data_IF_161384370143
#
_entry.id   IF_161384370143
#
_cell.length_a   1.000
_cell.length_b   1.000
_cell.length_c   1.000
_cell.angle_alpha   90.00
_cell.angle_beta   90.00
_cell.angle_gamma   90.00
#
_symmetry.space_group_name_H-M   'P 1'
#
loop_
_entity.id
_entity.type
_entity.pdbx_description
1 polymer ?
#
# COMPACT_ATOMS: atom_id res chain seq x y z
N UNK A 1 12.20 41.09 -35.76
CA UNK A 1 11.77 39.57 -35.40
C UNK A 1 12.55 38.70 -34.57
N UNK A 2 12.45 38.84 -33.66
CA UNK A 2 12.96 37.79 -32.38
C UNK A 2 13.19 36.22 -32.74
N UNK A 3 14.57 35.83 -33.52
CA UNK A 3 14.96 34.47 -33.65
C UNK A 3 15.29 33.78 -32.52
N UNK A 4 14.84 33.65 -31.51
CA UNK A 4 14.41 32.71 -30.53
C UNK A 4 13.54 31.45 -30.82
N UNK A 5 13.71 30.73 -31.77
CA UNK A 5 12.80 29.34 -31.54
C UNK A 5 12.46 29.18 -30.17
N UNK A 6 11.88 28.70 -29.50
CA UNK A 6 11.90 28.27 -28.35
C UNK A 6 12.31 26.63 -28.30
N UNK A 7 13.21 26.74 -27.57
CA UNK A 7 13.91 25.35 -27.13
C UNK A 7 12.73 24.14 -27.32
N UNK A 8 12.20 23.59 -27.94
CA UNK A 8 11.20 22.36 -27.90
C UNK A 8 11.81 21.54 -27.52
N UNK A 9 13.14 20.99 -26.90
CA UNK A 9 13.79 19.82 -27.14
C UNK A 9 14.17 19.13 -24.91
N UNK A 10 13.11 18.03 -24.83
CA UNK A 10 13.05 17.86 -23.63
C UNK A 10 14.87 17.63 -23.35
N UNK A 11 15.62 17.62 -22.03
CA UNK A 11 16.51 17.26 -21.55
C UNK A 11 16.47 15.95 -19.84
N UNK A 12 17.24 14.98 -20.95
CA UNK A 12 17.54 14.06 -19.38
C UNK A 12 18.99 14.14 -18.99
N UNK A 13 18.57 14.55 -17.56
CA UNK A 13 19.36 14.75 -16.58
C UNK A 13 20.20 13.55 -15.96
N UNK A 14 19.38 12.55 -15.63
CA UNK A 14 19.86 11.21 -15.68
C UNK A 14 18.64 10.33 -16.60
N UNK A 15 19.47 9.65 -17.58
CA UNK A 15 19.31 8.69 -18.19
C UNK A 15 19.16 7.44 -18.10
N UNK A 16 19.86 6.73 -17.52
CA UNK A 16 20.13 5.42 -16.69
C UNK A 16 19.81 5.01 -15.60
N UNK A 17 19.61 3.82 -15.59
CA UNK A 17 18.67 3.51 -14.17
C UNK A 17 19.57 1.81 -14.21
N UNK A 18 19.49 1.72 -12.38
CA UNK A 18 19.87 0.53 -11.77
C UNK A 18 19.40 -0.41 -12.83
N UNK A 19 17.89 -0.34 -12.77
CA UNK A 19 17.05 -1.97 -13.51
C UNK A 19 17.85 -2.41 -14.49
N UNK A 20 18.90 -1.17 -15.08
CA UNK A 20 19.23 -2.11 -16.76
C UNK A 20 20.77 -2.70 -15.95
N UNK A 21 21.49 -2.14 -15.27
CA UNK A 21 22.53 -2.94 -14.54
C UNK A 21 21.90 -4.04 -13.87
N UNK A 22 21.11 -3.94 -13.27
CA UNK A 22 20.27 -5.78 -12.63
C UNK A 22 20.01 -7.05 -13.53
N UNK A 23 19.28 -6.27 -14.65
CA UNK A 23 19.07 -7.09 -15.66
C UNK A 23 20.10 -7.64 -16.44
N UNK A 24 21.37 -7.10 -16.69
CA UNK A 24 22.63 -7.87 -17.05
C UNK A 24 23.53 -8.40 -15.90
N UNK A 25 23.45 -7.90 -14.99
CA UNK A 25 23.61 -9.08 -13.78
C UNK A 25 22.82 -10.47 -13.59
N UNK A 26 21.58 -10.35 -13.47
CA UNK A 26 20.80 -11.42 -13.55
C UNK A 26 21.15 -12.58 -14.61
N UNK A 27 21.33 -11.94 -16.23
CA UNK A 27 21.86 -13.00 -16.97
C UNK A 27 22.86 -13.67 -17.08
N UNK A 28 23.48 -12.76 -16.48
CA UNK A 28 24.99 -13.77 -16.03
C UNK A 28 24.74 -14.79 -14.96
N UNK A 29 24.62 -14.45 -14.15
CA UNK A 29 23.69 -15.46 -13.04
C UNK A 29 23.05 -16.16 -13.50
N UNK A 30 22.20 -16.13 -14.00
CA UNK A 30 21.53 -17.26 -14.77
C UNK A 30 21.97 -18.01 -15.43
N UNK A 31 23.10 -18.07 -16.64
CA UNK A 31 24.07 -18.41 -17.23
C UNK A 31 25.04 -19.49 -16.13
N UNK A 32 25.12 -19.03 -14.85
CA UNK A 32 25.74 -19.74 -14.43
C UNK A 32 25.01 -20.80 -13.52
N UNK A 33 23.68 -20.10 -13.12
CA UNK A 33 22.86 -21.30 -12.28
C UNK A 33 22.33 -22.75 -13.16
N UNK A 34 22.04 -23.70 -12.17
CA UNK A 34 21.56 -24.98 -11.94
C UNK A 34 20.17 -25.04 -11.38
N UNK A 35 19.18 -25.96 -11.77
CA UNK A 35 17.96 -26.45 -10.98
C UNK A 35 17.10 -24.87 -10.96
N UNK A 36 17.11 -25.66 -9.55
CA UNK A 36 16.09 -24.04 -8.88
C UNK A 36 16.05 -23.24 -8.97
N UNK A 37 17.62 -22.88 -8.63
CA UNK A 37 18.01 -21.53 -8.65
C UNK A 37 18.42 -20.50 -9.71
N UNK A 38 18.34 -21.56 -11.48
CA UNK A 38 18.16 -21.47 -12.41
C UNK A 38 16.33 -20.65 -12.77
N UNK A 39 16.33 -21.55 -12.44
CA UNK A 39 14.42 -20.86 -12.61
C UNK A 39 14.02 -19.93 -11.41
N UNK A 40 14.41 -19.60 -10.50
CA UNK A 40 14.21 -18.26 -9.94
C UNK A 40 14.91 -17.29 -10.41
N UNK A 41 16.19 -17.22 -10.94
CA UNK A 41 16.89 -16.26 -11.67
C UNK A 41 15.98 -15.82 -12.68
N UNK A 42 15.51 -16.98 -13.91
CA UNK A 42 14.81 -16.51 -15.16
C UNK A 42 13.47 -15.88 -14.61
N UNK A 43 12.72 -16.29 -13.29
CA UNK A 43 11.87 -15.69 -13.06
C UNK A 43 11.63 -13.96 -12.69
N UNK A 44 12.81 -13.98 -11.56
CA UNK A 44 12.91 -12.08 -11.20
C UNK A 44 13.87 -11.50 -12.76
N UNK A 45 14.20 -12.51 -13.49
CA UNK A 45 14.87 -11.68 -14.76
C UNK A 45 13.65 -10.87 -15.64
N UNK A 46 12.55 -12.05 -15.72
CA UNK A 46 11.50 -11.83 -16.37
C UNK A 46 10.62 -10.64 -15.97
N UNK A 47 10.41 -10.42 -14.50
CA UNK A 47 9.96 -9.74 -13.51
C UNK A 47 10.46 -8.09 -14.21
N UNK A 48 11.64 -8.20 -13.55
CA UNK A 48 12.45 -6.98 -13.90
C UNK A 48 12.13 -6.06 -15.69
N UNK A 49 12.47 -7.24 -16.52
CA UNK A 49 12.80 -6.81 -17.98
C UNK A 49 10.99 -6.00 -18.03
N UNK A 50 9.90 -7.04 -17.44
CA UNK A 50 9.04 -6.36 -18.06
C UNK A 50 8.78 -5.26 -17.18
N UNK A 51 9.27 -5.02 -16.27
CA UNK A 51 9.12 -3.76 -16.15
C UNK A 51 9.94 -2.15 -16.74
N UNK A 52 11.11 -2.58 -16.94
CA UNK A 52 12.02 -2.06 -18.19
C UNK A 52 11.23 -1.87 -18.94
N UNK A 53 10.83 -2.72 -19.79
CA UNK A 53 9.44 -2.33 -21.14
C UNK A 53 8.92 -1.26 -20.79
N UNK A 54 8.50 -1.23 -19.91
CA UNK A 54 7.36 -0.52 -18.99
C UNK A 54 8.08 1.16 -18.95
N UNK A 55 8.92 1.28 -18.43
CA UNK A 55 9.73 2.77 -18.09
C UNK A 55 10.35 2.93 -19.51
N UNK A 56 10.66 2.11 -20.38
CA UNK A 56 11.34 2.53 -22.30
C UNK A 56 9.87 3.28 -22.63
N UNK A 57 8.26 3.08 -22.56
CA UNK A 57 7.60 3.02 -22.93
C UNK A 57 7.59 4.86 -22.97
N UNK A 58 7.42 5.09 -21.60
CA UNK A 58 7.37 6.78 -20.98
C UNK A 58 8.42 7.23 -21.35
N UNK A 59 9.62 6.67 -21.25
CA UNK A 59 10.89 7.74 -21.78
C UNK A 59 10.89 8.00 -23.58
N UNK A 60 10.46 6.84 -24.71
CA UNK A 60 9.54 7.33 -26.08
C UNK A 60 9.12 8.40 -25.63
N UNK A 61 7.88 8.41 -25.03
CA UNK A 61 7.25 9.53 -24.85
C UNK A 61 7.64 11.21 -24.88
N UNK A 62 8.31 11.01 -23.52
CA UNK A 62 8.71 11.55 -23.30
C UNK A 62 9.95 12.38 -24.05
N UNK A 63 10.98 11.72 -24.68
CA UNK A 63 11.59 12.12 -25.69
C UNK A 63 10.95 12.83 -26.78
N UNK A 64 9.97 12.72 -27.35
CA UNK A 64 9.29 12.82 -28.62
C UNK A 64 8.02 14.08 -28.17
N UNK A 65 8.46 14.61 -26.83
CA UNK A 65 6.94 15.58 -26.19
C UNK A 65 7.12 16.84 -27.10
N UNK A 66 8.19 17.35 -28.10
CA UNK A 66 8.01 18.23 -28.21
C UNK A 66 7.74 19.61 -27.35
N UNK A 67 8.40 19.53 -26.37
CA UNK A 67 8.19 20.67 -25.04
C UNK A 67 9.74 20.55 -24.37
N UNK A 68 9.58 22.07 -23.68
CA UNK A 68 10.67 22.05 -23.02
C UNK A 68 10.21 21.60 -21.47
N UNK A 69 11.59 20.37 -21.11
CA UNK A 69 11.12 19.74 -20.01
C UNK A 69 12.64 19.02 -19.33
N UNK A 70 13.37 19.09 -17.92
CA UNK A 70 13.89 18.13 -17.20
C UNK A 70 13.39 17.07 -16.81
N UNK A 71 14.15 15.98 -17.17
CA UNK A 71 13.30 14.47 -17.14
C UNK A 71 14.85 13.71 -15.99
N UNK A 72 14.69 13.35 -14.93
CA UNK A 72 15.25 12.47 -14.27
C UNK A 72 14.74 10.90 -14.27
N UNK A 73 15.24 9.92 -14.48
CA UNK A 73 14.63 8.76 -14.49
C UNK A 73 15.55 7.95 -13.42
N UNK A 74 14.69 7.07 -12.88
CA UNK A 74 15.25 6.09 -11.44
C UNK A 74 15.91 7.17 -10.40
N UNK A 75 14.98 7.59 -10.24
CA UNK A 75 15.57 8.82 -8.94
C UNK A 75 15.46 7.91 -7.46
N UNK A 76 16.56 7.69 -6.97
CA UNK A 76 16.28 6.71 -5.42
C UNK A 76 16.74 8.06 -4.42
N UNK A 77 15.80 8.01 -3.65
CA UNK A 77 15.42 9.28 -2.11
C UNK A 77 15.79 8.25 -0.95
N UNK A 78 16.29 8.98 0.25
CA UNK A 78 17.16 8.37 1.54
C UNK A 78 16.54 9.27 2.54
N UNK A 79 15.15 9.36 3.30
CA UNK A 79 15.39 10.53 4.49
C UNK A 79 14.46 9.55 5.98
N UNK A 80 16.12 9.48 6.84
CA UNK A 80 16.54 8.39 7.77
C UNK A 80 15.83 6.98 7.25
N UNK A 81 15.01 6.42 8.09
CA UNK A 81 14.25 4.96 7.37
C UNK A 81 13.71 4.88 6.04
N UNK A 82 13.32 5.83 5.62
CA UNK A 82 12.72 5.53 4.43
C UNK A 82 13.21 5.82 3.58
N UNK A 83 12.87 5.11 2.61
CA UNK A 83 13.09 4.92 0.82
C UNK A 83 11.90 5.73 0.19
N UNK A 84 12.29 6.11 -1.28
CA UNK A 84 11.94 5.94 -2.45
C UNK A 84 12.29 6.28 -3.48
N UNK A 85 12.15 4.95 -4.22
CA UNK A 85 12.19 4.96 -5.72
C UNK A 85 11.23 5.53 -6.29
N UNK A 86 11.56 6.71 -7.09
CA UNK A 86 10.48 7.03 -8.64
C UNK A 86 10.78 7.23 -9.79
N UNK A 87 10.42 5.97 -10.78
CA UNK A 87 10.47 5.95 -12.19
C UNK A 87 10.95 6.97 -13.01
N UNK A 88 10.21 8.05 -12.82
CA UNK A 88 10.45 9.77 -13.30
C UNK A 88 9.83 10.77 -12.46
N UNK A 89 10.94 11.93 -12.92
CA UNK A 89 10.79 13.06 -12.42
C UNK A 89 10.37 13.87 -13.82
N UNK A 90 9.19 14.76 -13.82
CA UNK A 90 9.51 15.12 -14.96
C UNK A 90 9.26 16.91 -14.51
N UNK A 91 10.49 17.49 -14.60
CA UNK A 91 10.55 19.43 -14.52
C UNK A 91 10.08 19.97 -15.54
N UNK A 92 8.87 20.68 -15.64
CA UNK A 92 8.55 21.54 -16.50
C UNK A 92 8.68 23.38 -16.10
N UNK A 93 8.13 24.44 -16.92
CA UNK A 93 8.89 25.54 -16.63
C UNK A 93 7.65 26.12 -15.37
N UNK A 94 6.84 25.17 -15.27
CA UNK A 94 5.37 25.93 -14.19
C UNK A 94 5.70 24.43 -13.31
N UNK A 95 5.46 23.03 -13.37
CA UNK A 95 5.01 21.93 -12.74
C UNK A 95 5.89 21.22 -12.58
N UNK A 96 6.23 20.47 -11.80
CA UNK A 96 6.98 18.50 -11.42
C UNK A 96 6.06 17.68 -11.32
N UNK A 97 6.38 16.66 -12.21
CA UNK A 97 5.07 15.39 -12.34
C UNK A 97 6.35 14.70 -11.63
N UNK A 98 5.70 13.83 -10.52
CA UNK A 98 6.43 12.25 -9.77
C UNK A 98 5.50 11.45 -10.79
N UNK A 99 5.96 10.56 -11.66
CA UNK A 99 5.55 9.35 -12.50
C UNK A 99 5.46 7.94 -11.99
N UNK A 100 4.94 7.35 -11.16
CA UNK A 100 5.04 6.42 -10.99
C UNK A 100 4.50 5.18 -12.31
N UNK A 101 5.59 4.66 -13.08
CA UNK A 101 5.25 3.36 -14.32
C UNK A 101 4.38 1.94 -13.81
N UNK A 102 3.80 1.96 -14.27
CA UNK A 102 2.68 0.71 -14.22
C UNK A 102 2.64 -0.16 -15.31
N UNK A 103 4.01 -0.96 -15.65
CA UNK A 103 3.40 -2.32 -17.11
C UNK A 103 2.71 -3.37 -16.89
N UNK A 104 1.31 -3.20 -16.47
CA UNK A 104 0.61 -4.57 -15.79
C UNK A 104 0.11 -4.67 -17.35
N UNK A 105 -0.04 -6.25 -17.16
CA UNK A 105 -0.94 -6.62 -18.68
C UNK A 105 -2.33 -7.14 -18.20
N UNK A 106 -3.06 -7.28 -19.02
CA UNK A 106 -4.53 -7.14 -18.52
C UNK A 106 -5.12 -6.08 -18.65
N UNK A 107 -6.59 -5.75 -18.34
CA UNK A 107 -7.39 -4.31 -17.89
C UNK A 107 -7.45 -4.12 -16.75
N UNK A 108 -7.59 -2.85 -16.12
CA UNK A 108 -7.32 -2.17 -15.02
C UNK A 108 -8.64 -1.51 -14.71
N UNK A 109 -9.58 -1.95 -13.95
CA UNK A 109 -10.76 -1.26 -13.34
C UNK A 109 -10.38 -0.70 -12.04
N UNK A 110 -11.08 0.95 -11.80
CA UNK A 110 -10.98 1.40 -10.79
C UNK A 110 -11.88 2.19 -10.29
N UNK A 111 -12.53 1.58 -8.92
CA UNK A 111 -14.31 1.83 -8.87
C UNK A 111 -14.20 3.02 -8.50
N UNK A 112 -15.75 3.18 -7.47
CA UNK A 112 -15.68 3.90 -6.58
C UNK A 112 -14.91 4.94 -5.53
N UNK A 113 -14.15 3.53 -5.07
CA UNK A 113 -13.76 3.92 -3.19
C UNK A 113 -12.15 4.27 -4.00
N UNK A 114 -12.13 4.06 -4.92
CA UNK A 114 -10.34 4.59 -5.59
C UNK A 114 -9.47 2.53 -5.69
N UNK A 115 -10.51 1.81 -5.53
CA UNK A 115 -10.00 0.21 -5.72
C UNK A 115 -9.40 0.03 -6.87
N UNK A 116 -8.45 -0.70 -7.03
CA UNK A 116 -7.53 -0.91 -8.41
C UNK A 116 -8.01 -2.81 -8.31
N UNK A 117 -8.80 -2.98 -9.75
CA UNK A 117 -8.91 -4.51 -9.94
C UNK A 117 -8.48 -4.68 -11.54
N UNK A 118 -7.42 -5.73 -11.28
CA UNK A 118 -6.70 -6.23 -12.86
C UNK A 118 -7.48 -7.88 -13.26
N UNK A 119 -8.01 -7.22 -14.72
CA UNK A 119 -8.77 -8.31 -15.24
C UNK A 119 -8.11 -9.15 -16.63
N UNK A 120 -7.58 -10.23 -16.72
CA UNK A 120 -6.54 -10.82 -17.51
C UNK A 120 -7.24 -11.91 -18.00
N UNK A 121 -7.27 -12.84 -19.23
CA UNK A 121 -7.64 -13.98 -19.21
C UNK A 121 -6.48 -15.10 -18.73
N UNK A 122 -6.24 -16.00 -18.22
CA UNK A 122 -5.65 -17.12 -18.03
C UNK A 122 -6.37 -18.67 -18.18
N UNK A 123 -5.67 -19.65 -18.87
CA UNK A 123 -6.36 -20.99 -18.83
C UNK A 123 -7.77 -20.82 -19.89
N UNK A 124 -8.08 -20.10 -20.67
CA UNK A 124 -9.30 -20.24 -21.05
C UNK A 124 -10.27 -19.34 -19.89
N UNK A 125 -9.46 -18.83 -19.15
CA UNK A 125 -10.91 -17.82 -17.26
C UNK A 125 -10.06 -16.62 -17.52
N UNK A 126 -11.18 -16.22 -16.87
CA UNK A 126 -10.94 -14.29 -16.84
C UNK A 126 -10.64 -14.08 -15.17
N UNK A 127 -9.02 -14.00 -15.02
CA UNK A 127 -8.78 -13.94 -13.48
C UNK A 127 -9.00 -12.69 -13.36
N UNK A 128 -9.72 -12.26 -12.04
CA UNK A 128 -9.94 -10.73 -11.18
C UNK A 128 -9.17 -10.94 -10.38
N UNK A 129 -8.43 -9.84 -10.13
CA UNK A 129 -7.42 -9.37 -8.80
C UNK A 129 -7.56 -8.14 -8.17
N UNK A 130 -7.27 -7.98 -7.24
CA UNK A 130 -7.46 -6.47 -6.37
C UNK A 130 -5.92 -6.26 -6.63
N UNK A 131 -5.18 -5.41 -6.90
CA UNK A 131 -4.07 -4.92 -6.85
C UNK A 131 -3.89 -3.83 -5.87
N UNK A 132 -2.55 -3.45 -5.01
CA UNK A 132 -2.42 -2.24 -4.65
C UNK A 132 -2.46 -0.89 -5.20
N UNK A 133 -2.55 0.35 -4.42
CA UNK A 133 -3.07 0.98 -5.26
C UNK A 133 -1.68 1.79 -5.34
N UNK A 134 -1.55 1.89 -6.76
CA UNK A 134 -0.22 2.68 -7.33
C UNK A 134 -0.11 4.40 -7.10
N UNK A 135 -1.42 4.78 -6.87
CA UNK A 135 -1.96 6.35 -6.03
C UNK A 135 -1.14 6.04 -4.88
N UNK A 136 -1.57 5.81 -4.35
CA UNK A 136 -1.09 5.84 -2.93
C UNK A 136 0.35 5.34 -2.75
N UNK A 137 0.68 4.05 -3.32
CA UNK A 137 2.74 4.02 -3.44
C UNK A 137 3.50 5.41 -3.76
N UNK A 138 2.57 6.10 -5.21
CA UNK A 138 3.29 7.32 -5.55
C UNK A 138 3.39 8.26 -4.50
N UNK A 139 2.30 8.91 -4.06
CA UNK A 139 2.18 9.89 -2.97
C UNK A 139 3.21 9.17 -1.63
N UNK A 140 3.14 8.16 -1.24
CA UNK A 140 4.42 7.61 -0.42
C UNK A 140 5.62 8.55 -0.45
N UNK A 141 6.22 7.93 -2.00
CA UNK A 141 7.06 8.76 -2.26
C UNK A 141 7.41 9.82 -2.56
N UNK A 142 6.31 10.50 -2.74
CA UNK A 142 6.01 12.07 -3.13
C UNK A 142 6.45 12.65 -1.68
N UNK A 143 5.60 12.32 -0.41
CA UNK A 143 6.24 12.52 0.71
C UNK A 143 7.73 12.10 1.51
N UNK A 144 8.42 11.15 0.71
CA UNK A 144 9.64 10.77 1.34
C UNK A 144 10.55 12.21 1.16
N UNK A 145 10.25 12.48 -0.83
CA UNK A 145 10.68 13.80 -1.45
C UNK A 145 10.25 14.86 -0.64
N UNK A 146 9.09 15.03 0.02
CA UNK A 146 8.70 16.66 0.83
C UNK A 146 9.66 16.79 2.16
N UNK A 147 9.59 15.87 2.77
CA UNK A 147 9.94 15.29 4.21
C UNK A 147 11.97 16.30 4.05
N UNK A 148 12.37 15.27 3.23
CA UNK A 148 13.85 15.33 2.55
C UNK A 148 13.74 16.89 2.10
N UNK A 149 13.13 17.46 1.36
CA UNK A 149 13.51 18.88 0.90
C UNK A 149 12.93 19.52 2.52
N UNK A 150 12.24 19.47 2.99
CA UNK A 150 12.14 20.24 4.31
C UNK A 150 12.98 20.15 5.19
N UNK A 151 13.64 19.16 5.60
CA UNK A 151 14.96 18.77 6.35
C UNK A 151 16.70 19.58 5.84
N UNK A 152 16.12 19.46 4.96
CA UNK A 152 17.35 20.16 4.41
C UNK A 152 16.78 21.96 4.22
N UNK A 153 15.72 22.70 4.55
CA UNK A 153 15.43 23.95 4.05
C UNK A 153 15.87 24.68 5.81
N UNK A 154 17.04 25.54 5.56
CA UNK A 154 17.31 26.07 6.66
C UNK A 154 17.10 26.86 7.13
N UNK A 155 16.17 27.90 6.38
CA UNK A 155 15.39 29.36 6.78
C UNK A 155 13.98 28.65 6.45
N UNK A 156 13.46 29.55 8.10
CA UNK A 156 12.30 28.90 8.36
C UNK A 156 10.77 29.72 7.60
N UNK A 157 11.17 30.74 7.08
CA UNK A 157 10.04 31.26 5.51
C UNK A 157 10.16 30.86 4.79
N UNK A 158 11.06 30.21 4.23
CA UNK A 158 11.32 29.21 2.71
C UNK A 158 10.50 28.09 3.14
N UNK A 159 10.65 27.37 4.36
CA UNK A 159 10.25 26.26 4.65
C UNK A 159 8.30 26.21 4.94
N UNK A 160 8.04 27.29 5.27
CA UNK A 160 6.63 27.53 5.08
C UNK A 160 6.49 28.03 4.06
N UNK A 161 6.80 28.47 3.06
CA UNK A 161 6.21 28.66 2.01
C UNK A 161 6.51 27.23 1.34
N UNK A 162 7.44 26.18 1.31
CA UNK A 162 7.71 25.19 0.08
C UNK A 162 6.32 24.34 0.97
N UNK A 163 6.43 24.67 2.48
CA UNK A 163 5.27 23.35 2.57
C UNK A 163 3.75 24.03 1.94
N UNK A 164 3.20 25.44 2.18
CA UNK A 164 2.33 25.88 1.96
C UNK A 164 1.61 25.73 0.22
N UNK A 165 3.00 26.03 -0.72
CA UNK A 165 3.14 25.85 -1.99
C UNK A 165 3.14 24.74 -2.61
N UNK A 166 3.38 23.30 -1.72
CA UNK A 166 3.90 21.92 -2.37
C UNK A 166 3.11 21.68 -3.10
N UNK A 167 1.65 21.27 -2.74
CA UNK A 167 1.00 20.67 -3.85
C UNK A 167 0.26 21.78 -5.49
N UNK A 168 0.64 22.85 -5.06
CA UNK A 168 0.32 23.56 -6.20
C UNK A 168 1.52 23.00 -7.49
N UNK A 169 2.98 23.26 -6.92
CA UNK A 169 3.71 22.38 -7.99
C UNK A 169 4.31 21.16 -8.26
N UNK A 170 3.83 20.24 -7.01
CA UNK A 170 4.33 19.21 -7.23
C UNK A 170 3.21 18.33 -7.84
N UNK A 171 2.86 17.59 -8.72
CA UNK A 171 1.96 16.51 -9.61
C UNK A 171 2.31 14.75 -9.38
N UNK A 172 1.61 14.74 -8.53
CA UNK A 172 1.94 12.78 -8.59
C UNK A 172 0.97 12.08 -9.47
N UNK A 173 1.05 11.52 -10.65
CA UNK A 173 0.62 10.82 -11.21
C UNK A 173 1.22 9.16 -11.91
N UNK A 174 0.24 8.47 -11.77
CA UNK A 174 0.62 6.66 -12.15
C UNK A 174 0.36 7.07 -13.64
N UNK A 175 1.11 6.29 -14.25
CA UNK A 175 1.14 5.99 -15.87
C UNK A 175 1.05 4.81 -16.06
N UNK A 176 0.21 3.97 -17.20
CA UNK A 176 0.05 2.58 -17.59
C UNK A 176 0.29 2.63 -19.01
N UNK A 177 1.61 2.14 -18.24
CA UNK A 177 2.31 1.89 -20.07
C UNK A 177 2.49 0.58 -20.88
N UNK A 178 1.67 0.13 -20.38
CA UNK A 178 1.28 -1.18 -21.74
C UNK A 178 0.35 -0.98 -22.82
N UNK A 179 0.63 -0.41 -23.54
CA UNK A 179 -0.25 -0.33 -24.68
C UNK A 179 -1.69 -1.34 -24.91
N UNK A 180 -1.19 -2.22 -24.62
CA UNK A 180 -2.60 -3.26 -24.50
C UNK A 180 -3.27 -3.09 -23.39
N UNK A 181 -3.43 -2.32 -22.62
CA UNK A 181 -3.75 -2.34 -21.02
C UNK A 181 -5.13 -1.14 -21.25
N UNK A 182 -6.82 -1.55 -21.31
CA UNK A 182 -7.48 -0.92 -21.06
C UNK A 182 -8.13 -0.32 -19.53
N UNK A 183 -7.71 0.83 -19.51
CA UNK A 183 -8.16 1.50 -17.89
C UNK A 183 -10.19 1.98 -18.08
N UNK A 184 -10.83 1.19 -17.30
CA UNK A 184 -11.93 1.51 -17.33
C UNK A 184 -11.91 1.96 -15.62
N UNK A 185 -12.01 3.60 -15.47
CA UNK A 185 -11.92 4.29 -14.47
C UNK A 185 -13.67 5.05 -14.55
N UNK A 186 -14.80 4.48 -15.13
CA UNK A 186 -16.17 4.93 -15.07
C UNK A 186 -16.49 5.69 -13.99
N UNK A 187 -16.24 4.74 -12.79
CA UNK A 187 -16.57 5.09 -11.37
C UNK A 187 -15.95 5.86 -10.51
N UNK A 188 -14.64 6.07 -11.12
CA UNK A 188 -13.64 6.18 -9.67
C UNK A 188 -14.46 8.09 -9.49
N UNK A 189 -13.77 8.27 -8.95
CA UNK A 189 -13.41 10.02 -8.26
C UNK A 189 -12.81 10.49 -9.31
N UNK A 190 -13.38 11.92 -9.68
CA UNK A 190 -12.77 12.72 -10.43
C UNK A 190 -10.87 13.35 -10.04
N UNK A 191 -10.78 12.74 -8.80
CA UNK A 191 -9.14 13.50 -8.60
C UNK A 191 -8.24 12.07 -8.74
N UNK A 192 -9.11 10.86 -8.47
CA UNK A 192 -8.37 9.34 -9.09
C UNK A 192 -8.11 9.47 -10.77
N UNK A 193 -9.51 9.71 -11.47
CA UNK A 193 -9.31 9.82 -13.00
C UNK A 193 -7.92 10.27 -13.19
N UNK A 194 -7.90 11.85 -12.80
CA UNK A 194 -7.04 12.83 -13.07
C UNK A 194 -5.68 12.41 -12.94
N UNK A 195 -5.06 11.38 -11.37
CA UNK A 195 -3.99 10.91 -11.50
C UNK A 195 -3.53 9.93 -12.64
N UNK A 196 -4.17 8.87 -12.81
CA UNK A 196 -4.23 7.58 -13.72
C UNK A 196 -4.40 7.67 -14.91
N UNK A 197 -3.58 7.65 -16.08
CA UNK A 197 -3.55 8.17 -17.19
C UNK A 197 -2.33 6.20 -18.34
N UNK A 198 -2.85 7.02 -19.25
CA UNK A 198 -1.99 5.74 -20.63
C UNK A 198 -0.67 6.47 -20.97
N UNK A 199 0.55 5.80 -21.26
CA UNK A 199 1.38 6.15 -21.71
C UNK A 199 1.47 7.19 -23.07
N UNK A 200 0.39 6.93 -23.71
CA UNK A 200 0.05 8.02 -24.84
C UNK A 200 -0.92 8.86 -24.89
N UNK A 201 -1.20 9.71 -23.89
CA UNK A 201 -1.76 10.51 -22.84
C UNK A 201 -1.13 11.68 -22.29
N UNK A 202 0.32 10.63 -21.88
CA UNK A 202 0.96 10.85 -20.91
C UNK A 202 1.61 12.51 -21.15
N UNK A 203 1.84 12.92 -22.60
CA UNK A 203 2.07 14.29 -23.14
C UNK A 203 1.27 15.70 -23.28
N UNK A 204 0.00 15.00 -23.37
CA UNK A 204 -1.27 15.66 -23.55
C UNK A 204 -1.62 16.44 -22.24
N UNK A 205 -1.28 14.98 -21.36
CA UNK A 205 -1.43 15.43 -20.03
C UNK A 205 -0.51 16.16 -18.92
N UNK A 206 0.80 16.14 -19.71
CA UNK A 206 1.84 17.38 -18.83
C UNK A 206 1.17 18.83 -19.25
N UNK A 207 0.80 19.30 -20.46
CA UNK A 207 0.25 20.36 -21.20
C UNK A 207 -0.72 20.87 -21.00
N UNK A 208 -2.08 20.17 -20.72
CA UNK A 208 -3.10 20.45 -20.00
C UNK A 208 -2.94 20.76 -18.56
N UNK A 209 -2.00 20.21 -17.82
CA UNK A 209 -1.92 20.24 -16.17
C UNK A 209 -1.21 21.86 -16.67
N UNK A 210 -0.12 22.04 -16.98
CA UNK A 210 0.64 23.35 -16.91
C UNK A 210 -0.16 24.37 -17.87
N UNK A 211 -1.37 24.23 -18.62
CA UNK A 211 -2.05 25.01 -19.32
C UNK A 211 -3.15 25.90 -18.12
N UNK A 212 -3.73 25.26 -17.30
CA UNK A 212 -4.88 25.01 -15.85
C UNK A 212 -3.88 25.22 -14.31
N UNK A 213 -2.31 25.09 -14.91
CA UNK A 213 -1.77 25.79 -13.07
C UNK A 213 -1.46 27.29 -13.16
N UNK A 214 -2.25 27.50 -12.43
CA UNK A 214 -1.50 29.28 -12.58
C UNK A 214 -0.37 29.37 -11.84
N UNK A 215 0.45 28.99 -11.58
CA UNK A 215 1.59 29.49 -11.36
C UNK A 215 2.38 30.12 -12.78
N UNK A 216 3.47 30.60 -11.71
CA UNK A 216 3.93 31.83 -13.33
C UNK A 216 5.13 30.82 -13.56
N UNK A 217 5.14 30.85 -15.13
CA UNK A 217 6.01 29.79 -16.58
C UNK A 217 7.76 30.89 -15.14
N UNK A 218 8.56 29.46 -15.22
CA UNK A 218 9.98 29.79 -14.95
C UNK A 218 10.33 30.28 -16.28
N UNK A 219 12.03 30.64 -16.18
CA UNK A 219 12.60 30.62 -17.10
C UNK A 219 13.67 29.13 -17.47
N UNK A 220 13.74 28.83 -18.84
CA UNK A 220 14.40 27.38 -19.04
C UNK A 220 16.08 27.37 -18.31
N UNK A 221 16.68 28.25 -17.75
CA UNK A 221 17.35 28.03 -16.70
C UNK A 221 17.05 27.83 -15.45
N UNK A 222 16.15 28.60 -15.16
CA UNK A 222 15.69 28.22 -13.59
C UNK A 222 15.10 26.68 -13.61
N UNK A 223 14.23 26.44 -14.85
CA UNK A 223 13.56 24.78 -14.49
C UNK A 223 14.58 24.13 -14.46
N UNK A 224 15.83 24.42 -15.19
CA UNK A 224 16.76 23.42 -15.38
C UNK A 224 17.61 23.41 -13.83
N UNK A 225 17.96 24.29 -13.66
CA UNK A 225 18.58 24.40 -11.59
C UNK A 225 17.48 23.80 -11.02
N UNK A 226 16.72 23.98 -11.37
CA UNK A 226 14.77 23.17 -9.96
C UNK A 226 15.19 21.77 -10.50
N UNK A 227 15.47 21.01 -11.60
CA UNK A 227 15.73 19.39 -12.04
C UNK A 227 16.95 19.43 -11.36
N UNK A 228 18.23 19.84 -11.41
CA UNK A 228 19.73 19.98 -11.02
C UNK A 228 19.35 19.61 -9.57
N UNK A 229 19.00 20.48 -8.75
CA UNK A 229 18.06 20.54 -7.50
C UNK A 229 17.80 19.35 -6.58
N UNK A 230 16.58 19.06 -7.80
CA UNK A 230 16.26 17.21 -7.17
C UNK A 230 16.79 16.17 -7.42
N UNK A 231 17.61 16.28 -8.68
CA UNK A 231 18.88 14.99 -8.48
C UNK A 231 20.09 15.04 -7.84
N UNK A 232 20.56 16.28 -7.45
CA UNK A 232 21.41 16.43 -6.30
C UNK A 232 20.67 15.72 -4.72
N UNK A 233 19.52 14.96 -4.81
CA UNK A 233 19.02 14.60 -3.73
C UNK A 233 19.32 12.84 -3.90
N UNK A 234 19.69 12.77 -5.09
CA UNK A 234 19.40 11.05 -5.54
C UNK A 234 20.67 10.38 -4.92
N UNK A 235 20.64 9.29 -4.49
CA UNK A 235 21.24 8.35 -3.57
C UNK A 235 21.04 6.93 -4.06
N UNK A 236 22.45 6.59 -4.50
CA UNK A 236 22.19 5.48 -5.32
C UNK A 236 22.11 4.04 -4.66
N UNK A 237 21.68 3.04 -4.39
CA UNK A 237 21.24 2.07 -3.75
C UNK A 237 22.30 0.99 -3.23
N UNK A 238 22.30 0.72 -1.95
CA UNK A 238 23.11 0.61 -1.09
C UNK A 238 23.61 -0.94 -0.98
N UNK A 239 22.84 -1.64 -1.71
CA UNK A 239 22.38 -3.00 -2.40
C UNK A 239 22.19 -3.00 -3.19
N UNK A 240 22.92 -4.12 -3.90
CA UNK A 240 22.20 -4.40 -4.95
C UNK A 240 21.57 -6.09 -5.15
N UNK A 241 19.83 -6.12 -5.63
CA UNK A 241 19.60 -7.02 -5.24
C UNK A 241 19.62 -8.75 -5.87
N UNK A 242 20.82 -8.82 -6.45
CA UNK A 242 21.25 -9.78 -7.15
C UNK A 242 22.21 -10.52 -6.52
N UNK A 243 22.72 -9.87 -5.13
CA UNK A 243 23.44 -10.05 -4.18
C UNK A 243 23.57 -11.49 -3.53
N UNK A 244 22.10 -11.96 -3.67
CA UNK A 244 21.22 -13.25 -2.98
C UNK A 244 21.46 -14.18 -3.30
N UNK A 245 21.90 -14.50 -4.92
CA UNK A 245 21.60 -15.37 -5.95
C UNK A 245 23.50 -15.63 -5.92
N UNK A 246 24.27 -14.07 -5.92
CA UNK A 246 25.83 -14.57 -6.12
C UNK A 246 26.09 -15.10 -4.70
N UNK A 247 25.30 -15.07 -3.43
CA UNK A 247 25.98 -15.85 -1.93
C UNK A 247 25.72 -17.49 -2.53
N UNK A 248 24.14 -17.56 -2.98
CA UNK A 248 23.89 -18.95 -3.24
C UNK A 248 24.84 -19.59 -3.83
N UNK A 249 25.34 -19.05 -5.46
CA UNK A 249 26.17 -20.15 -6.50
C UNK A 249 27.69 -19.99 -5.46
N UNK A 250 28.39 -19.28 -4.94
CA UNK A 250 29.57 -19.00 -4.16
C UNK A 250 29.64 -19.80 -3.03
N UNK A 251 28.43 -20.04 -2.49
CA UNK A 251 28.32 -20.74 -1.39
C UNK A 251 28.40 -19.80 0.16
N UNK A 252 28.49 -18.47 -0.27
CA UNK A 252 28.93 -17.46 1.02
C UNK A 252 27.89 -17.26 1.59
N UNK A 253 27.67 -17.24 2.98
CA UNK A 253 26.66 -16.90 3.42
C UNK A 253 27.11 -15.59 4.22
N UNK A 254 26.18 -14.71 2.95
CA UNK A 254 25.79 -13.40 3.28
C UNK A 254 24.39 -13.54 3.93
N UNK A 255 24.66 -12.78 5.41
CA UNK A 255 23.54 -12.04 6.33
C UNK A 255 22.79 -11.44 5.36
N UNK A 256 21.60 -11.75 5.19
CA UNK A 256 20.27 -10.87 4.47
C UNK A 256 20.51 -9.39 4.53
N UNK A 257 20.81 -8.47 3.75
CA UNK A 257 20.75 -7.06 4.02
C UNK A 257 19.26 -7.00 4.01
N UNK A 258 18.86 -6.48 5.41
CA UNK A 258 17.57 -6.27 5.80
C UNK A 258 16.66 -5.10 4.85
N UNK A 259 15.94 -6.25 4.11
CA UNK A 259 14.85 -5.19 2.47
C UNK A 259 14.79 -3.68 3.40
N UNK A 260 15.48 -3.13 2.24
CA UNK A 260 14.98 -1.37 2.33
C UNK A 260 13.48 -1.32 3.06
N UNK A 261 12.74 -0.63 4.30
CA UNK A 261 11.68 -0.41 3.95
C UNK A 261 11.41 0.33 2.65
N UNK A 262 11.58 -0.10 1.44
CA UNK A 262 10.94 0.37 0.38
C UNK A 262 9.02 0.58 1.03
N UNK A 263 8.71 1.85 0.20
CA UNK A 263 7.33 2.14 0.17
C UNK A 263 6.59 1.12 -1.02
N UNK A 264 7.62 0.22 -1.77
CA UNK A 264 7.13 -0.32 -2.63
C UNK A 264 6.61 -1.07 -2.26
N UNK A 265 5.04 -1.74 -2.67
CA UNK A 265 4.09 -2.76 -1.82
C UNK A 265 5.44 -4.14 -2.63
N UNK A 266 4.81 -5.31 -1.99
CA UNK A 266 5.73 -6.67 -2.62
C UNK A 266 4.77 -6.45 -4.33
N UNK A 267 5.66 -6.80 -5.06
CA UNK A 267 4.35 -7.68 -6.22
C UNK A 267 3.90 -8.58 -5.84
N UNK A 268 2.64 -8.35 -6.13
CA UNK A 268 1.34 -9.23 -5.98
C UNK A 268 2.11 -10.53 -6.66
N UNK A 269 1.45 -11.57 -6.02
CA UNK A 269 2.25 -13.38 -6.13
C UNK A 269 1.95 -13.50 -7.36
N UNK A 270 0.54 -12.98 -7.88
CA UNK A 270 -0.15 -13.54 -9.24
C UNK A 270 0.31 -13.84 -10.37
N UNK A 271 1.99 -12.96 -10.81
CA UNK A 271 2.93 -13.47 -11.55
C UNK A 271 3.80 -14.57 -11.33
N UNK A 272 3.62 -15.42 -10.27
CA UNK A 272 4.73 -16.34 -10.04
C UNK A 272 3.44 -17.68 -10.73
N UNK A 273 2.23 -17.28 -10.91
CA UNK A 273 1.58 -18.50 -11.70
C UNK A 273 1.38 -18.82 -13.13
N UNK A 274 1.87 -18.30 -13.91
CA UNK A 274 2.47 -17.73 -15.45
C UNK A 274 3.09 -19.07 -15.62
N UNK A 275 3.54 -20.19 -14.99
CA UNK A 275 4.18 -21.42 -15.20
C UNK A 275 4.26 -22.17 -14.77
N UNK A 276 2.93 -23.66 -15.48
CA UNK A 276 2.88 -24.74 -15.04
C UNK A 276 2.69 -25.07 -13.83
N UNK A 277 1.69 -25.64 -13.47
CA UNK A 277 0.97 -27.07 -12.05
C UNK A 277 1.54 -28.04 -13.15
N UNK A 278 2.80 -28.27 -12.75
CA UNK A 278 3.14 -29.91 -12.89
C UNK A 278 3.57 -30.37 -11.55
N UNK A 279 3.57 -31.38 -10.47
CA UNK A 279 3.52 -31.85 -9.70
C UNK A 279 4.30 -31.21 -8.42
N UNK A 280 3.88 -31.28 -7.61
CA UNK A 280 4.80 -31.29 -5.41
C UNK A 280 5.59 -31.71 -5.70
N UNK A 281 6.47 -30.92 -5.90
CA UNK A 281 7.51 -31.53 -4.77
C UNK A 281 8.85 -30.12 -3.81
N UNK A 282 9.48 -30.60 -2.43
CA UNK A 282 8.77 -30.06 -1.59
C UNK A 282 9.66 -29.16 -0.99
N UNK A 283 9.35 -27.50 -0.31
CA UNK A 283 10.63 -26.98 0.68
C UNK A 283 11.61 -27.80 1.04
N UNK A 284 12.91 -27.52 1.48
CA UNK A 284 13.91 -28.16 1.80
C UNK A 284 13.79 -27.68 3.53
N UNK A 285 13.50 -28.99 4.28
CA UNK A 285 14.31 -28.62 5.77
C UNK A 285 13.81 -27.61 6.43
N UNK A 286 12.45 -27.57 6.71
CA UNK A 286 12.04 -27.53 8.07
C UNK A 286 11.30 -28.58 9.03
N UNK A 287 11.87 -28.73 10.22
CA UNK A 287 11.17 -29.98 10.54
C UNK A 287 9.63 -30.12 10.37
N UNK A 288 9.23 -31.77 10.77
CA UNK A 288 7.96 -31.62 10.15
C UNK A 288 6.55 -31.07 11.50
N UNK A 289 7.58 -30.56 12.18
CA UNK A 289 6.40 -29.56 13.03
C UNK A 289 6.39 -28.12 12.88
N UNK A 290 7.28 -27.84 11.61
CA UNK A 290 6.95 -26.42 11.42
C UNK A 290 5.64 -26.40 10.16
N UNK A 291 5.60 -27.13 9.55
CA UNK A 291 4.68 -27.68 8.16
C UNK A 291 3.42 -28.07 8.50
N UNK A 292 3.50 -28.36 9.75
CA UNK A 292 2.09 -28.77 10.51
C UNK A 292 1.19 -27.09 11.05
N UNK A 293 2.34 -26.80 11.24
CA UNK A 293 2.10 -25.12 11.87
C UNK A 293 1.67 -24.34 11.45
N UNK A 294 2.71 -24.13 9.69
CA UNK A 294 2.32 -23.25 8.39
C UNK A 294 0.85 -23.52 8.13
N UNK A 295 0.38 -24.53 7.82
CA UNK A 295 -0.96 -25.31 7.41
C UNK A 295 -1.83 -25.06 8.30
N UNK A 296 -1.73 -25.19 9.62
CA UNK A 296 -2.89 -24.36 10.59
C UNK A 296 -3.11 -22.91 10.45
N UNK A 297 -1.86 -22.23 10.45
CA UNK A 297 -2.25 -20.83 10.51
C UNK A 297 -2.55 -20.65 9.19
N UNK A 298 -2.25 -21.03 8.24
CA UNK A 298 -3.21 -20.51 6.96
C UNK A 298 -4.32 -20.97 7.21
N UNK A 299 -4.83 -22.27 7.81
CA UNK A 299 -6.28 -22.55 7.57
C UNK A 299 -6.82 -21.66 8.49
N UNK A 300 -6.24 -20.73 9.39
CA UNK A 300 -6.94 -20.14 10.52
C UNK A 300 -7.56 -18.65 9.60
N UNK A 301 -6.12 -18.16 9.13
CA UNK A 301 -6.17 -17.05 8.64
C UNK A 301 -7.46 -17.39 7.42
N UNK A 302 -7.57 -18.26 6.42
CA UNK A 302 -8.50 -18.15 5.71
C UNK A 302 -10.35 -18.30 6.16
N UNK A 303 -10.12 -18.97 7.32
CA UNK A 303 -11.27 -19.66 8.05
C UNK A 303 -11.95 -17.79 8.70
N UNK A 304 -11.07 -17.07 9.14
CA UNK A 304 -10.85 -15.83 9.97
C UNK A 304 -11.35 -14.86 8.96
N UNK A 305 -11.35 -15.04 7.61
CA UNK A 305 -11.14 -13.71 6.71
C UNK A 305 -12.48 -14.03 5.71
N UNK A 306 -12.84 -15.81 5.89
CA UNK A 306 -14.29 -15.45 5.23
C UNK A 306 -15.40 -15.38 6.25
N UNK A 307 -14.92 -15.47 7.63
CA UNK A 307 -16.20 -15.34 8.56
C UNK A 307 -16.03 -13.67 8.92
N UNK A 308 -15.42 -12.74 8.89
CA UNK A 308 -15.44 -11.31 8.76
C UNK A 308 -15.52 -10.63 7.62
N UNK A 309 -15.93 -11.85 6.49
CA UNK A 309 -15.74 -10.83 4.73
C UNK A 309 -14.43 -9.83 4.32
N UNK A 310 -13.63 -10.49 5.19
CA UNK A 310 -12.19 -9.33 4.71
C UNK A 310 -11.09 -10.45 4.09
N UNK A 311 -10.27 -9.35 3.28
CA UNK A 311 -8.98 -10.16 2.73
C UNK A 311 -8.23 -10.88 4.06
N UNK A 312 -7.78 -11.89 3.28
CA UNK A 312 -6.77 -12.87 4.11
C UNK A 312 -5.67 -12.23 4.68
N UNK A 313 -4.63 -11.56 3.69
CA UNK A 313 -3.80 -10.61 4.28
C UNK A 313 -4.32 -9.35 5.92
N UNK A 314 -5.68 -9.02 5.99
CA UNK A 314 -5.88 -7.82 6.82
C UNK A 314 -6.03 -9.00 8.11
N UNK A 315 -6.15 -10.18 8.01
CA UNK A 315 -6.11 -11.09 9.07
C UNK A 315 -4.24 -11.21 9.80
N UNK A 316 -3.54 -11.04 8.90
CA UNK A 316 -1.85 -11.26 9.22
C UNK A 316 -1.85 -11.75 7.25
N UNK A 317 -0.55 -11.08 6.71
CA UNK A 317 0.15 -11.44 5.70
C UNK A 317 0.90 -12.47 5.45
N UNK A 318 1.94 -12.65 4.43
CA UNK A 318 2.67 -13.59 4.42
C UNK A 318 3.73 -13.89 5.34
N UNK A 319 4.59 -12.52 5.64
CA UNK A 319 5.49 -11.81 6.12
C UNK A 319 5.42 -11.86 7.78
N UNK A 320 4.50 -11.69 7.87
CA UNK A 320 3.84 -11.83 9.36
C UNK A 320 3.70 -13.07 9.63
N UNK A 321 3.52 -14.36 8.65
CA UNK A 321 3.02 -15.58 8.94
C UNK A 321 4.51 -16.26 9.03
N UNK A 322 5.84 -15.52 8.14
CA UNK A 322 6.83 -16.20 8.75
C UNK A 322 7.52 -15.68 10.06
N UNK A 323 7.01 -14.68 10.24
CA UNK A 323 7.67 -14.08 11.77
C UNK A 323 6.82 -15.00 13.04
N UNK A 324 5.59 -15.23 12.76
CA UNK A 324 4.95 -15.97 13.40
C UNK A 324 5.59 -17.30 13.84
N UNK A 325 6.06 -17.88 12.82
CA UNK A 325 6.49 -19.76 12.38
C UNK A 325 7.78 -19.19 13.05
N UNK A 326 8.52 -18.06 13.04
CA UNK A 326 10.18 -18.15 13.50
C UNK A 326 10.56 -17.97 14.76
N UNK A 327 9.71 -17.01 14.78
CA UNK A 327 9.59 -16.22 16.63
C UNK A 327 8.84 -16.99 17.51
N UNK A 328 7.91 -17.13 17.21
CA UNK A 328 6.71 -18.52 17.63
C UNK A 328 6.31 -17.48 19.49
N UNK A 329 5.92 -16.26 19.23
CA UNK A 329 5.34 -15.93 20.61
C UNK A 329 4.09 -16.76 21.27
N UNK A 330 4.64 -16.61 22.59
CA UNK A 330 4.12 -16.94 23.60
C UNK A 330 2.65 -16.45 24.66
N UNK A 331 2.71 -14.81 24.47
CA UNK A 331 2.04 -13.69 25.03
C UNK A 331 1.82 -12.95 23.77
N UNK A 332 0.83 -12.11 24.39
CA UNK A 332 0.27 -11.28 23.54
C UNK A 332 1.41 -9.76 23.16
N UNK A 333 2.42 -9.78 24.53
CA UNK A 333 3.08 -8.56 24.47
C UNK A 333 4.11 -9.19 23.63
N UNK A 334 4.32 -10.33 23.28
CA UNK A 334 5.20 -11.00 22.45
C UNK A 334 4.67 -11.02 20.83
N UNK A 335 3.71 -10.97 20.74
CA UNK A 335 3.05 -10.98 19.73
C UNK A 335 3.14 -9.42 18.87
N UNK A 336 2.80 -8.90 20.27
CA UNK A 336 2.81 -7.25 19.92
C UNK A 336 4.06 -6.48 19.04
N UNK A 337 5.13 -6.69 19.71
CA UNK A 337 6.42 -6.97 19.22
C UNK A 337 6.95 -7.19 17.99
N UNK A 338 5.85 -7.86 17.45
CA UNK A 338 6.23 -8.81 15.84
C UNK A 338 5.39 -7.56 14.79
N UNK A 339 6.75 -6.82 13.66
CA UNK A 339 6.08 -5.71 12.60
C UNK A 339 4.75 -6.50 11.91
N UNK A 340 3.74 -5.27 12.35
CA UNK A 340 2.79 -5.15 12.01
C UNK A 340 1.38 -6.09 12.94
N UNK A 341 1.66 -6.42 14.06
CA UNK A 341 1.06 -6.84 14.64
C UNK A 341 0.78 -5.87 15.77
N UNK A 342 0.29 -4.26 15.56
CA UNK A 342 0.08 -3.75 16.59
C UNK A 342 -1.45 -3.92 17.50
N UNK A 343 -1.37 -2.69 18.40
CA UNK A 343 -2.25 -3.19 20.04
C UNK A 343 -3.57 -3.88 19.22
N UNK A 344 -4.36 -3.27 18.53
CA UNK A 344 -5.60 -3.22 17.63
C UNK A 344 -5.42 -4.77 17.19
N UNK A 345 -4.61 -5.25 16.30
CA UNK A 345 -4.23 -6.09 15.77
C UNK A 345 -4.12 -7.73 16.59
N UNK A 346 -3.82 -7.31 17.55
CA UNK A 346 -2.91 -8.30 18.47
C UNK A 346 -4.23 -8.90 19.58
N UNK A 347 -4.93 -7.71 19.69
CA UNK A 347 -5.70 -7.57 20.78
C UNK A 347 -6.85 -8.19 19.59
N UNK A 348 -7.37 -8.13 18.85
CA UNK A 348 -8.45 -8.73 17.78
C UNK A 348 -8.67 -10.55 17.32
N UNK A 349 -7.11 -10.44 16.71
CA UNK A 349 -6.68 -12.05 16.54
C UNK A 349 -5.73 -12.88 17.36
N UNK A 350 -4.81 -11.85 17.91
CA UNK A 350 -3.80 -12.60 19.27
C UNK A 350 -4.10 -13.78 20.07
N UNK A 351 -5.42 -14.07 20.67
CA UNK A 351 -5.65 -14.61 21.18
C UNK A 351 -5.74 -16.09 20.63
N UNK A 352 -6.36 -16.30 19.54
CA UNK A 352 -6.48 -16.97 18.70
C UNK A 352 -5.45 -17.94 17.79
N UNK A 353 -4.52 -16.69 17.49
CA UNK A 353 -3.00 -17.24 16.82
C UNK A 353 -2.00 -17.34 17.94
N UNK A 354 -2.14 -17.22 18.90
CA UNK A 354 -1.84 -18.14 20.12
C UNK A 354 -1.79 -19.50 20.55
N UNK A 355 -3.41 -19.66 20.28
CA UNK A 355 -3.89 -21.34 20.45
C UNK A 355 -3.33 -21.92 19.62
N UNK A 356 -3.39 -21.35 18.11
CA UNK A 356 -2.68 -22.13 16.94
C UNK A 356 -1.14 -22.59 17.34
N UNK A 357 -0.35 -21.61 17.47
CA UNK A 357 1.13 -21.57 17.80
C UNK A 357 1.39 -22.96 18.87
N UNK A 358 0.44 -22.47 20.12
CA UNK A 358 0.86 -23.68 21.43
C UNK A 358 -0.16 -23.97 21.66
N UNK A 359 -0.54 -25.55 20.50
CA UNK A 359 -1.55 -26.16 21.00
C UNK A 359 -1.79 -27.21 22.28
N UNK A 360 -0.46 -27.39 22.84
CA UNK A 360 -0.35 -28.12 24.29
C UNK A 360 -0.54 -27.51 25.23
N UNK A 361 -0.93 -25.93 25.20
CA UNK A 361 -1.08 -25.37 26.46
C UNK A 361 -2.98 -25.29 26.34
N UNK A 362 -3.91 -25.94 26.04
CA UNK A 362 -4.73 -25.98 27.05
C UNK A 362 -4.79 -25.41 28.08
N UNK A 363 -5.19 -23.85 27.88
CA UNK A 363 -5.20 -23.29 29.14
C UNK A 363 -6.21 -24.09 30.01
N UNK A 364 -5.95 -25.51 31.05
CA UNK A 364 -7.03 -25.45 31.95
C UNK A 364 -6.99 -24.06 32.49
N UNK A 365 -7.53 -23.20 32.09
CA UNK A 365 -8.17 -21.76 32.88
C UNK A 365 -9.45 -22.56 33.50
N UNK A 366 -8.89 -23.22 34.72
CA UNK A 366 -9.73 -22.97 35.64
C UNK A 366 -10.13 -21.70 35.80
N UNK A 367 -11.49 -21.08 35.67
CA UNK A 367 -12.66 -19.81 35.51
C UNK A 367 -12.18 -19.16 36.75
N UNK A 368 -11.21 -18.43 36.64
CA UNK A 368 -11.22 -17.64 38.15
C UNK A 368 -12.28 -17.42 38.56
N UNK A 369 -12.40 -17.59 40.07
CA UNK A 369 -13.64 -17.82 41.06
C UNK A 369 -14.30 -16.16 40.58
N UNK A 370 -15.64 -16.38 40.26
CA UNK A 370 -16.19 -15.76 39.57
C UNK A 370 -16.16 -14.56 40.67
N UNK A 371 -15.42 -12.98 40.54
CA UNK A 371 -16.11 -12.12 40.49
C UNK A 371 -17.16 -11.42 40.36
N UNK A 372 -18.37 -11.64 41.32
CA UNK A 372 -19.41 -11.89 40.87
C UNK A 372 -20.02 -10.81 40.83
N UNK A 373 -19.84 -10.08 39.70
CA UNK A 373 -20.23 -8.68 39.03
C UNK A 373 -20.19 -8.51 37.67
N UNK A 374 -20.97 -9.08 36.55
CA UNK A 374 -20.83 -9.86 35.17
C UNK A 374 -20.69 -8.06 35.14
N UNK A 375 -19.57 -7.71 33.92
CA UNK A 375 -19.12 -6.45 33.64
C UNK A 375 -19.50 -6.61 32.40
N UNK A 376 -20.93 -5.67 32.56
CA UNK A 376 -22.15 -4.98 31.42
C UNK A 376 -20.95 -4.61 30.48
N UNK A 377 -21.52 -5.22 29.16
CA UNK A 377 -21.23 -4.65 28.09
C UNK A 377 -22.32 -4.32 26.36
N UNK A 378 -22.43 -3.13 26.06
CA UNK A 378 -23.06 -2.71 25.49
C UNK A 378 -24.22 -3.86 24.50
N UNK A 379 -23.30 -4.97 24.15
CA UNK A 379 -24.13 -5.43 23.49
C UNK A 379 -25.24 -6.34 23.98
N UNK A 380 -25.41 -5.64 25.78
CA UNK A 380 -26.44 -6.45 26.07
C UNK A 380 -28.03 -5.53 25.73
N UNK A 381 -27.57 -4.55 24.87
CA UNK A 381 -29.13 -3.44 24.74
C UNK A 381 -29.51 -4.02 23.60
N UNK A 382 -29.03 -5.21 22.36
CA UNK A 382 -29.32 -5.44 21.78
C UNK A 382 -30.83 -6.42 21.64
N UNK A 383 -31.61 -6.00 21.68
CA UNK A 383 -33.24 -6.49 21.47
C UNK A 383 -34.02 -5.71 22.52
N UNK A 384 -33.62 -4.80 22.94
CA UNK A 384 -34.39 -3.55 24.11
C UNK A 384 -35.02 -2.44 23.48
N UNK A 385 -36.02 -2.14 24.24
CA UNK A 385 -36.79 -1.22 23.74
C UNK A 385 -36.34 0.02 24.00
N UNK A 386 -36.46 1.34 22.90
CA UNK A 386 -36.46 2.23 23.56
C UNK A 386 -36.80 3.48 22.90
N UNK A 387 -37.22 4.45 23.80
CA UNK A 387 -37.71 5.69 23.31
C UNK A 387 -36.88 6.63 22.89
N UNK A 388 -37.32 7.50 21.39
CA UNK A 388 -36.78 8.89 20.81
C UNK A 388 -37.71 9.84 20.70
N UNK A 389 -37.51 11.19 21.41
CA UNK A 389 -37.97 12.06 21.02
C UNK A 389 -39.07 12.24 20.10
N UNK A 390 -38.54 12.30 18.90
CA UNK A 390 -39.02 12.10 17.28
C UNK A 390 -39.74 11.19 16.81
N UNK A 391 -39.06 9.84 16.71
CA UNK A 391 -38.95 9.15 16.17
C UNK A 391 -40.43 7.82 16.93
N UNK A 392 -40.15 7.91 18.58
CA UNK A 392 -41.38 7.08 18.86
C UNK A 392 -40.32 5.75 19.41
N UNK A 393 -41.54 5.03 19.85
CA UNK A 393 -40.18 3.80 20.54
C UNK A 393 -39.93 3.09 19.17
N UNK A 394 -38.87 2.33 19.65
CA UNK A 394 -37.88 1.39 18.57
C UNK A 394 -37.17 0.35 19.32
N UNK A 395 -36.75 -0.51 18.61
CA UNK A 395 -36.00 -1.94 18.89
C UNK A 395 -34.24 -1.55 18.88
N UNK A 396 -33.78 -1.76 19.70
CA UNK A 396 -32.08 -1.93 19.42
C UNK A 396 -31.74 -3.03 18.51
N UNK A 397 -31.18 -3.25 17.10
CA UNK A 397 -30.58 -4.02 16.23
C UNK A 397 -29.65 -4.61 16.82
N UNK A 398 -28.67 -2.94 16.55
CA UNK A 398 -26.96 -3.28 16.72
C UNK A 398 -26.35 -2.32 17.04
N UNK A 399 -25.26 -2.53 18.28
CA UNK A 399 -24.32 -1.90 18.83
C UNK A 399 -22.85 -2.40 18.70
N UNK A 400 -22.47 -0.98 18.49
CA UNK A 400 -21.15 -1.08 17.88
C UNK A 400 -20.46 -0.10 19.40
N UNK A 401 -19.17 0.03 18.97
CA UNK A 401 -18.53 1.08 20.37
C UNK A 401 -18.54 2.81 20.05
N UNK A 402 -19.24 2.93 18.64
CA UNK A 402 -19.71 4.01 18.22
C UNK A 402 -20.49 4.59 17.75
N UNK A 403 -21.58 3.68 17.47
CA UNK A 403 -22.76 3.67 16.85
C UNK A 403 -24.18 2.80 17.08
N UNK A 404 -25.23 3.15 17.45
CA UNK A 404 -25.94 2.10 17.53
C UNK A 404 -27.44 2.21 16.70
N UNK A 405 -27.86 1.08 16.08
CA UNK A 405 -28.88 0.94 15.32
C UNK A 405 -30.38 0.94 15.69
N UNK A 406 -30.93 1.29 15.35
CA UNK A 406 -32.66 1.12 16.33
C UNK A 406 -33.44 1.22 15.08
N UNK A 407 -34.23 0.00 15.35
CA UNK A 407 -35.42 -0.24 14.23
C UNK A 407 -36.66 0.54 14.85
N UNK A 408 -37.49 1.80 14.63
CA UNK A 408 -38.54 1.88 14.53
C UNK A 408 -39.35 1.88 13.83
N UNK A 409 -40.75 1.83 13.59
CA UNK A 409 -42.15 1.17 12.87
C UNK A 409 -41.97 1.66 11.77
N UNK A 410 -41.27 2.45 10.92
CA UNK A 410 -41.40 3.22 9.86
C UNK A 410 -40.00 2.50 8.90
N UNK A 411 -38.90 2.67 9.71
CA UNK A 411 -37.20 2.40 9.39
C UNK A 411 -36.68 2.08 10.62
N UNK A 412 -35.01 1.72 9.97
CA UNK A 412 -34.26 1.69 10.87
C UNK A 412 -33.25 2.78 10.76
N UNK A 413 -32.51 3.49 11.32
CA UNK A 413 -31.66 4.42 12.19
C UNK A 413 -30.52 4.26 12.57
N UNK A 414 -29.66 5.07 12.45
CA UNK A 414 -28.18 4.89 12.52
C UNK A 414 -28.20 6.27 13.70
N UNK A 415 -27.41 5.89 15.25
CA UNK A 415 -26.85 7.03 16.12
C UNK A 415 -25.58 6.55 16.71
N UNK A 416 -24.98 8.13 17.12
CA UNK A 416 -23.70 8.19 17.93
C UNK A 416 -24.05 7.49 19.11
N UNK A 417 -22.85 6.28 19.27
CA UNK A 417 -23.35 5.45 20.66
C UNK A 417 -21.73 5.99 21.59
N UNK A 418 -21.91 6.12 22.60
CA UNK A 418 -22.90 6.67 23.82
C UNK A 418 -23.77 7.61 23.52
N UNK A 419 -23.46 8.49 23.23
CA UNK A 419 -23.80 10.18 23.15
C UNK A 419 -25.05 10.55 22.52
N UNK A 420 -25.97 9.85 21.89
CA UNK A 420 -27.37 9.93 21.65
C UNK A 420 -28.38 9.73 22.67
N UNK A 421 -28.02 9.22 23.85
CA UNK A 421 -28.39 8.99 25.61
C UNK A 421 -28.19 9.99 26.14
N UNK A 422 -27.77 10.78 25.99
CA UNK A 422 -27.33 12.53 26.74
C UNK A 422 -28.89 13.23 26.51
N UNK A 423 -29.32 13.34 25.29
CA UNK A 423 -30.35 14.06 24.64
C UNK A 423 -31.39 13.75 23.98
N UNK A 424 -31.38 12.46 23.11
CA UNK A 424 -32.83 12.51 22.65
C UNK A 424 -33.02 10.87 22.69
N UNK A 425 -32.41 10.08 23.18
CA UNK A 425 -32.85 8.75 23.21
C UNK A 425 -32.42 8.23 24.71
N UNK A 426 -33.60 7.39 25.36
CA UNK A 426 -33.85 6.44 26.83
C UNK A 426 -34.26 5.17 26.82
N UNK A 427 -33.56 4.16 27.63
CA UNK A 427 -34.07 2.84 27.30
C UNK A 427 -35.17 2.98 27.93
N UNK A 428 -35.77 2.00 27.90
CA UNK A 428 -37.43 1.52 28.86
C UNK A 428 -37.14 0.71 29.95
N UNK A 429 -35.87 0.18 29.47
CA UNK A 429 -35.05 -0.73 30.84
C UNK A 429 -34.28 0.62 31.71
N UNK A 430 -34.22 0.90 33.03
CA UNK A 430 -33.80 1.53 33.77
C UNK A 430 -32.27 1.31 34.32
N UNK A 431 -32.43 0.16 34.56
CA UNK A 431 -31.06 -0.78 34.96
C UNK A 431 -29.80 -0.70 34.04
N UNK A 432 -30.14 -0.43 32.52
CA UNK A 432 -29.41 -0.47 31.39
C UNK A 432 -29.01 0.81 30.53
N UNK A 433 -30.47 1.50 31.20
CA UNK A 433 -30.19 3.55 31.45
C UNK A 433 -28.92 3.69 32.59
N UNK A 434 -29.08 3.35 33.44
CA UNK A 434 -27.82 3.81 34.40
C UNK A 434 -26.46 3.25 33.63
N UNK A 435 -26.19 2.01 33.31
CA UNK A 435 -25.12 1.55 32.77
C UNK A 435 -24.38 2.17 31.13
N UNK A 436 -25.72 2.67 30.63
CA UNK A 436 -25.35 3.70 29.48
C UNK A 436 -24.29 4.93 29.79
N UNK A 437 -25.63 5.57 31.16
CA UNK A 437 -25.08 6.78 31.56
C UNK A 437 -23.43 6.95 32.18
N UNK A 438 -23.59 5.75 32.73
CA UNK A 438 -22.07 5.67 33.41
C UNK A 438 -21.13 5.58 32.43
N UNK A 439 -20.85 5.49 31.12
CA UNK A 439 -20.48 5.18 29.83
C UNK A 439 -19.91 6.74 29.98
N UNK A 440 -21.07 7.18 29.45
CA UNK A 440 -21.24 9.06 29.24
C UNK A 440 -20.15 9.83 29.78
N UNK A 441 -20.73 9.56 31.48
CA UNK A 441 -19.98 9.95 32.38
C UNK A 441 -18.29 10.15 32.39
N UNK A 442 -17.78 8.71 32.05
CA UNK A 442 -16.29 8.15 32.20
C UNK A 442 -15.70 9.06 30.84
N UNK A 443 -16.13 9.22 29.76
CA UNK A 443 -15.91 9.76 28.50
C UNK A 443 -15.66 11.23 28.96
N UNK A 444 -16.16 11.93 29.69
CA UNK A 444 -15.62 13.41 30.00
C UNK A 444 -14.79 13.55 30.98
N UNK A 445 -14.22 12.94 31.24
CA UNK A 445 -12.60 12.69 32.36
C UNK A 445 -11.55 12.62 31.66
#
# INVERSE_FOLDING_TARGET
MSLFTPNTTPIFLKEDSDTSQQIARLKELHAQATGKLKDDIARELSLVSYGEVGEKNIAFELKNSGMPMCIIHDLHLQHEDLTAQIDYVVVTRKLVFFIECKNLYGNIEIDNQGNFVRSYPWNGRTVREGIYSPITQNQRHLEVYRQLRLAKATNPIKRLGFQSGFDNFHQSIVVLANPKTVLNAKYAKKDVKDRVIRADQLINHIKNQNKKSKELASSEKAMQAWAEKILALHQPLASDYTQKYEAILTGVTVAAPAPPKTCSAPLPESEKAAVRETDATPYTVSSPQNDDLIARLKAYRLATSRKENVQAYVVFNNQQLENLITQKPKTLADLQRLPGFGPVKSEKYGPAILAVINPAKQYDEKPPKADQNPRWSPSQLVGEKVNHQSFGTGTVKSVSRHEIIIKFPATARSFAFPDVFETTIWLTNPALQQKVEALIGVSKG
#
